data_IF_690802433055
#
_entry.id   IF_690802433055
#
_cell.length_a   1.000
_cell.length_b   1.000
_cell.length_c   1.000
_cell.angle_alpha   90.00
_cell.angle_beta   90.00
_cell.angle_gamma   90.00
#
_symmetry.space_group_name_H-M   'P 1'
#
loop_
_entity.id
_entity.type
_entity.pdbx_description
1 polymer ?
#
# COMPACT_ATOMS: atom_id res chain seq x y z
N UNK A 1 -5.93 30.32 -38.09
CA UNK A 1 -5.09 29.04 -36.73
C UNK A 1 -5.82 28.05 -36.10
N UNK A 2 -7.08 27.59 -35.87
CA UNK A 2 -7.71 26.24 -35.48
C UNK A 2 -7.99 25.64 -36.97
N UNK A 3 -8.19 26.38 -38.22
CA UNK A 3 -8.59 25.84 -39.43
C UNK A 3 -7.20 25.46 -40.36
N UNK A 4 -6.07 25.99 -40.07
CA UNK A 4 -4.51 25.59 -40.16
C UNK A 4 -4.50 24.32 -39.66
N UNK A 5 -4.55 23.70 -37.93
CA UNK A 5 -4.55 23.03 -37.62
C UNK A 5 -4.98 21.85 -38.21
N UNK A 6 -6.22 21.61 -38.31
CA UNK A 6 -7.03 20.81 -39.20
C UNK A 6 -6.68 20.18 -40.36
N UNK A 7 -6.29 21.00 -41.44
CA UNK A 7 -5.81 21.10 -42.49
C UNK A 7 -4.58 20.13 -42.33
N UNK A 8 -3.33 20.32 -41.60
CA UNK A 8 -2.57 19.80 -41.48
C UNK A 8 -2.81 18.00 -41.02
N UNK A 9 -3.54 18.08 -40.04
CA UNK A 9 -3.94 16.67 -39.46
C UNK A 9 -4.68 15.68 -40.74
N UNK A 10 -5.32 16.96 -41.77
CA UNK A 10 -5.64 15.81 -42.94
C UNK A 10 -4.70 15.43 -43.80
N UNK A 11 -4.23 16.66 -44.18
CA UNK A 11 -2.21 16.13 -44.60
C UNK A 11 -1.96 15.27 -44.08
N UNK A 12 -1.46 15.19 -42.86
CA UNK A 12 -0.89 13.81 -42.03
C UNK A 12 -1.92 12.84 -42.03
N UNK A 13 -3.10 12.60 -41.91
CA UNK A 13 -3.44 11.40 -42.67
C UNK A 13 -3.48 10.84 -44.20
N UNK A 14 -3.42 12.16 -45.38
CA UNK A 14 -3.38 11.78 -46.89
C UNK A 14 -2.09 11.25 -47.10
N UNK A 15 -1.30 11.78 -46.31
CA UNK A 15 0.69 10.78 -46.74
C UNK A 15 0.94 9.10 -46.47
N UNK A 16 1.22 8.85 -47.31
CA UNK A 16 1.84 7.59 -47.02
C UNK A 16 2.93 7.28 -46.06
N UNK A 17 2.74 6.05 -45.13
CA UNK A 17 3.75 5.67 -44.42
C UNK A 17 5.44 6.07 -44.60
N UNK A 18 5.82 6.63 -43.78
CA UNK A 18 7.11 6.73 -43.94
C UNK A 18 7.56 8.33 -44.49
N UNK A 19 6.86 9.64 -45.14
CA UNK A 19 7.11 10.23 -45.89
C UNK A 19 7.81 11.41 -45.41
N UNK A 20 8.76 12.09 -45.60
CA UNK A 20 9.38 12.62 -44.82
C UNK A 20 8.87 14.29 -43.82
N UNK A 21 7.94 14.33 -44.44
CA UNK A 21 7.10 15.63 -44.30
C UNK A 21 6.41 15.34 -42.66
N UNK A 22 6.29 13.97 -42.44
CA UNK A 22 5.29 13.65 -41.27
C UNK A 22 6.02 13.96 -39.73
N UNK A 23 7.68 13.84 -40.32
CA UNK A 23 8.33 13.96 -39.15
C UNK A 23 8.13 15.53 -38.87
N UNK A 24 8.30 16.66 -40.02
CA UNK A 24 8.04 18.03 -39.59
C UNK A 24 6.67 18.49 -38.65
N UNK A 25 5.40 17.74 -39.60
CA UNK A 25 4.22 17.89 -38.77
C UNK A 25 4.01 17.32 -37.64
N UNK A 26 5.08 16.50 -36.97
CA UNK A 26 4.49 15.73 -35.96
C UNK A 26 5.64 16.66 -34.51
N UNK A 27 6.69 17.12 -35.59
CA UNK A 27 7.43 18.03 -34.54
C UNK A 27 6.89 19.78 -34.38
N UNK A 28 5.86 19.90 -35.26
CA UNK A 28 5.33 21.15 -35.19
C UNK A 28 4.06 20.93 -34.20
N UNK A 29 2.88 20.00 -34.56
CA UNK A 29 1.70 19.26 -33.26
C UNK A 29 2.49 19.36 -31.91
N UNK A 30 3.65 18.68 -32.21
CA UNK A 30 4.20 18.62 -30.41
C UNK A 30 4.38 19.94 -30.22
N UNK A 31 5.25 20.87 -30.37
CA UNK A 31 5.43 22.31 -30.14
C UNK A 31 4.07 23.27 -30.06
N UNK A 32 2.71 23.20 -30.22
CA UNK A 32 1.64 23.40 -30.02
C UNK A 32 0.89 23.07 -29.31
N UNK A 33 1.12 21.45 -28.92
CA UNK A 33 0.87 21.02 -27.97
C UNK A 33 -0.10 19.34 -27.90
N UNK A 34 -0.15 19.25 -29.27
CA UNK A 34 -1.27 18.38 -29.90
C UNK A 34 -0.85 17.33 -29.85
N UNK A 35 -0.89 16.95 -28.88
CA UNK A 35 -0.65 14.88 -29.15
C UNK A 35 -0.91 14.02 -29.38
N UNK A 36 -2.09 13.70 -30.07
CA UNK A 36 -2.63 12.92 -30.54
C UNK A 36 -2.04 12.86 -31.74
N UNK A 37 -2.15 13.97 -32.45
CA UNK A 37 -1.71 14.18 -34.40
C UNK A 37 -0.46 14.07 -33.90
N UNK A 38 0.43 14.71 -33.08
CA UNK A 38 1.99 14.26 -33.10
C UNK A 38 2.16 12.93 -33.41
N UNK A 39 1.94 11.91 -32.18
CA UNK A 39 1.64 10.57 -32.23
C UNK A 39 1.13 9.66 -33.41
N UNK A 40 -0.13 10.40 -33.62
CA UNK A 40 0.01 9.37 -35.27
C UNK A 40 0.94 9.75 -36.40
N UNK A 41 1.46 10.69 -36.43
CA UNK A 41 2.30 11.11 -37.41
C UNK A 41 3.76 10.12 -37.11
N UNK A 42 4.08 10.12 -35.74
CA UNK A 42 5.40 9.51 -35.55
C UNK A 42 4.94 7.73 -35.28
N UNK A 43 3.79 7.45 -35.63
CA UNK A 43 3.38 6.59 -35.55
C UNK A 43 3.33 5.97 -37.20
N UNK A 44 3.20 6.56 -37.83
CA UNK A 44 3.06 6.73 -39.43
C UNK A 44 4.82 6.05 -39.94
N UNK A 45 5.37 6.79 -39.22
CA UNK A 45 7.05 6.80 -39.62
C UNK A 45 7.73 5.70 -38.70
N UNK A 46 6.66 4.90 -38.00
CA UNK A 46 7.66 3.90 -36.84
C UNK A 46 8.07 4.51 -36.32
N UNK A 47 8.46 5.57 -35.88
CA UNK A 47 9.10 6.29 -35.13
C UNK A 47 8.41 6.22 -33.86
N UNK A 48 7.82 4.99 -32.96
CA UNK A 48 7.79 4.90 -31.55
C UNK A 48 7.97 5.43 -30.37
N UNK A 49 9.87 5.54 -30.30
CA UNK A 49 10.38 6.33 -29.67
C UNK A 49 9.64 7.87 -29.51
N UNK A 50 9.45 8.42 -30.46
CA UNK A 50 9.80 9.88 -30.66
C UNK A 50 8.13 9.77 -30.20
N UNK A 51 7.24 9.23 -30.78
CA UNK A 51 5.73 9.04 -30.00
C UNK A 51 5.52 9.64 -28.33
N UNK A 52 6.33 8.41 -27.69
CA UNK A 52 6.73 8.02 -26.56
C UNK A 52 6.99 9.62 -25.88
N UNK A 53 8.10 9.58 -26.32
CA UNK A 53 8.44 11.08 -25.96
C UNK A 53 8.17 12.12 -26.09
N UNK A 54 7.21 12.18 -27.03
CA UNK A 54 5.83 13.27 -27.37
C UNK A 54 4.61 13.34 -25.87
N UNK A 55 4.35 12.18 -25.98
CA UNK A 55 3.47 11.36 -24.73
C UNK A 55 4.23 12.35 -23.34
N UNK A 56 5.43 12.08 -22.89
CA UNK A 56 6.08 12.74 -21.99
C UNK A 56 6.14 13.72 -21.95
N UNK A 57 6.65 14.27 -22.76
CA UNK A 57 6.67 16.28 -22.85
C UNK A 57 5.42 16.41 -22.28
N UNK A 58 4.46 16.40 -23.37
CA UNK A 58 2.92 17.04 -23.00
C UNK A 58 2.17 16.21 -21.84
N UNK A 59 3.32 15.31 -20.65
CA UNK A 59 2.39 15.14 -19.67
C UNK A 59 1.16 14.52 -20.21
N UNK A 60 0.90 13.83 -21.63
CA UNK A 60 -0.05 12.61 -21.46
C UNK A 60 0.21 11.47 -20.97
N UNK A 61 0.08 11.13 -20.16
CA UNK A 61 0.52 9.61 -19.23
C UNK A 61 0.37 8.68 -19.89
N UNK A 62 -1.35 8.67 -19.62
CA UNK A 62 -2.07 7.56 -20.06
C UNK A 62 -1.86 7.15 -21.61
N UNK A 63 -1.95 7.61 -22.48
CA UNK A 63 -1.14 7.38 -23.67
C UNK A 63 0.09 7.06 -23.51
N UNK A 64 1.25 7.41 -23.25
CA UNK A 64 2.90 6.86 -23.03
C UNK A 64 2.34 5.23 -22.21
N UNK A 65 1.39 5.21 -21.32
CA UNK A 65 1.58 3.74 -20.83
C UNK A 65 1.01 2.86 -22.29
N UNK A 66 0.19 3.39 -23.01
CA UNK A 66 -0.58 3.09 -23.98
C UNK A 66 0.06 2.43 -24.74
N UNK A 67 1.21 3.32 -25.51
CA UNK A 67 2.22 3.10 -26.37
C UNK A 67 3.26 2.07 -25.94
N UNK A 68 3.65 2.46 -24.38
CA UNK A 68 4.90 1.32 -23.80
C UNK A 68 3.85 0.31 -24.10
N UNK A 69 2.79 -0.29 -23.37
CA UNK A 69 2.11 -1.62 -23.34
C UNK A 69 1.77 -2.26 -24.86
N UNK A 70 1.93 -1.33 -25.80
CA UNK A 70 1.59 -2.05 -27.49
C UNK A 70 2.70 -2.50 -28.07
N UNK A 71 4.00 -1.70 -27.70
CA UNK A 71 4.65 -1.75 -28.69
C UNK A 71 6.50 -2.33 -27.91
N UNK A 72 5.87 -2.69 -26.29
CA UNK A 72 7.33 -3.64 -25.80
C UNK A 72 8.40 -2.50 -25.88
N UNK A 73 8.73 -1.38 -25.49
CA UNK A 73 10.00 -0.59 -25.77
C UNK A 73 10.65 -0.74 -24.67
N UNK A 74 12.13 -1.00 -25.07
CA UNK A 74 12.88 -1.79 -24.65
C UNK A 74 13.95 -0.70 -23.97
N UNK A 75 13.99 0.78 -24.66
CA UNK A 75 14.54 1.58 -24.10
C UNK A 75 13.67 2.71 -22.85
N UNK A 76 12.31 1.73 -22.62
CA UNK A 76 11.44 2.89 -21.48
C UNK A 76 12.42 3.12 -20.25
N UNK A 77 13.30 2.67 -19.99
CA UNK A 77 13.81 2.35 -18.14
C UNK A 77 14.91 3.85 -18.69
N UNK A 78 15.64 3.75 -19.76
CA UNK A 78 16.51 4.98 -20.25
C UNK A 78 16.14 6.58 -20.24
N UNK A 79 14.54 6.15 -21.06
CA UNK A 79 13.83 7.63 -21.39
C UNK A 79 13.33 7.81 -19.95
N UNK A 80 12.43 6.44 -18.99
CA UNK A 80 12.34 7.13 -17.92
C UNK A 80 13.20 7.72 -16.71
N UNK A 81 14.46 7.44 -17.15
CA UNK A 81 15.36 7.65 -16.10
C UNK A 81 15.61 9.22 -16.37
N UNK A 82 15.68 9.71 -17.58
CA UNK A 82 15.96 11.74 -18.38
C UNK A 82 14.98 12.11 -17.88
N UNK A 83 13.57 11.50 -17.55
CA UNK A 83 12.47 12.39 -17.32
C UNK A 83 12.13 12.36 -15.83
N UNK A 84 12.58 10.96 -14.66
CA UNK A 84 11.67 11.58 -13.79
C UNK A 84 12.53 12.31 -12.92
N UNK A 85 13.69 13.10 -13.36
CA UNK A 85 14.44 14.43 -13.01
C UNK A 85 14.00 15.70 -13.05
N UNK A 86 13.00 16.07 -14.16
CA UNK A 86 12.14 16.85 -14.33
C UNK A 86 10.93 16.83 -13.93
N UNK A 87 10.62 15.88 -13.03
CA UNK A 87 9.13 15.40 -12.47
C UNK A 87 8.62 15.56 -10.79
N UNK A 88 10.10 15.80 -10.72
CA UNK A 88 10.46 15.85 -9.11
C UNK A 88 9.24 16.55 -8.24
N UNK A 89 8.23 16.57 -7.80
CA UNK A 89 7.93 17.68 -6.87
C UNK A 89 6.13 17.84 -7.30
N UNK A 90 5.98 17.05 -8.28
CA UNK A 90 4.20 17.04 -8.29
C UNK A 90 3.68 15.92 -8.14
N UNK A 91 2.72 15.60 -7.45
CA UNK A 91 1.84 14.38 -7.04
C UNK A 91 0.83 13.40 -8.04
N UNK A 92 0.38 14.38 -9.01
CA UNK A 92 0.16 13.77 -10.04
C UNK A 92 0.76 12.85 -10.94
N UNK A 93 1.88 13.46 -11.11
CA UNK A 93 2.86 13.17 -12.07
C UNK A 93 3.85 11.84 -11.50
N UNK A 94 3.72 12.34 -9.87
CA UNK A 94 4.62 11.14 -9.59
C UNK A 94 3.80 9.50 -9.36
N UNK A 95 2.60 9.70 -9.75
CA UNK A 95 1.82 8.52 -9.77
C UNK A 95 1.62 8.04 -11.10
N UNK A 96 1.40 9.07 -12.27
CA UNK A 96 1.73 8.73 -13.39
C UNK A 96 2.71 7.87 -13.80
N UNK A 97 4.26 8.21 -13.50
CA UNK A 97 5.43 7.35 -13.74
C UNK A 97 5.72 6.39 -12.77
N UNK A 98 4.67 6.33 -11.55
CA UNK A 98 4.47 4.52 -11.10
C UNK A 98 4.22 3.61 -11.83
N UNK A 99 2.96 3.92 -13.00
CA UNK A 99 2.27 3.30 -13.98
C UNK A 99 2.89 2.91 -15.07
N UNK A 100 4.13 4.06 -15.27
CA UNK A 100 4.82 4.17 -16.73
C UNK A 100 6.18 2.91 -16.15
N UNK A 101 6.85 2.90 -14.78
CA UNK A 101 7.74 1.76 -14.01
C UNK A 101 6.77 0.65 -13.95
N UNK A 102 5.47 0.50 -13.45
CA UNK A 102 4.95 -0.92 -13.47
C UNK A 102 4.87 -1.42 -15.02
N UNK A 103 4.18 -0.70 -16.06
CA UNK A 103 3.99 -1.73 -17.11
C UNK A 103 5.47 -1.85 -17.44
N UNK A 104 6.42 -1.11 -17.52
CA UNK A 104 7.50 -1.42 -18.01
C UNK A 104 7.86 -3.04 -16.65
N UNK A 105 6.97 -3.69 -16.40
CA UNK A 105 7.70 -4.36 -15.49
C UNK A 105 8.68 -4.08 -14.15
N UNK A 106 8.66 -2.92 -14.05
CA UNK A 106 10.06 -2.10 -12.66
C UNK A 106 9.17 -1.92 -11.40
N UNK A 107 8.78 -3.18 -11.41
CA UNK A 107 7.51 -3.01 -10.43
C UNK A 107 8.09 -2.35 -8.48
N UNK A 108 9.88 -2.40 -8.43
CA UNK A 108 9.98 -2.20 -7.57
C UNK A 108 10.46 -0.45 -7.26
N UNK A 109 10.64 -0.31 -8.66
CA UNK A 109 10.74 1.38 -8.47
C UNK A 109 9.46 2.08 -8.78
N UNK A 110 8.57 1.32 -9.21
CA UNK A 110 7.24 1.97 -9.02
C UNK A 110 6.42 2.24 -7.78
N UNK A 111 6.60 0.91 -6.99
CA UNK A 111 6.38 0.73 -5.64
C UNK A 111 7.02 1.84 -4.56
N UNK A 112 8.54 2.10 -4.80
CA UNK A 112 9.15 3.49 -3.97
C UNK A 112 8.48 5.15 -4.50
N UNK A 113 7.87 5.55 -5.72
CA UNK A 113 7.84 6.43 -5.84
C UNK A 113 6.63 6.60 -5.32
N UNK A 114 5.34 5.36 -5.20
CA UNK A 114 4.21 5.43 -4.47
C UNK A 114 4.09 5.69 -3.11
N UNK A 115 5.37 5.16 -2.30
CA UNK A 115 5.11 5.23 -0.91
C UNK A 115 5.75 6.32 -0.88
N UNK A 116 7.05 6.98 -1.32
CA UNK A 116 7.38 8.52 -1.14
C UNK A 116 5.95 9.59 -1.39
N UNK A 117 5.79 9.25 -2.23
CA UNK A 117 4.15 10.12 -2.49
C UNK A 117 2.98 9.62 -1.06
N UNK A 118 2.85 8.47 -0.64
CA UNK A 118 2.38 8.20 0.57
C UNK A 118 3.06 8.74 1.48
N UNK A 119 4.03 8.57 1.99
CA UNK A 119 4.84 9.31 3.25
C UNK A 119 4.61 10.96 3.04
N UNK A 120 4.75 12.06 1.79
CA UNK A 120 4.48 12.96 1.71
C UNK A 120 2.98 13.42 2.02
N UNK A 121 1.74 12.47 1.91
CA UNK A 121 0.78 12.81 1.73
C UNK A 121 0.34 12.80 3.79
N UNK A 122 0.88 11.69 4.25
CA UNK A 122 1.08 11.37 5.59
C UNK A 122 1.82 12.68 6.41
N UNK A 123 2.52 13.57 5.91
CA UNK A 123 3.15 14.27 6.27
C UNK A 123 1.73 15.62 6.20
N UNK A 124 0.72 15.57 5.56
CA UNK A 124 0.03 16.57 5.15
C UNK A 124 -1.11 16.25 5.79
N UNK A 125 -1.29 15.13 6.75
CA UNK A 125 -2.40 14.54 7.03
C UNK A 125 -3.54 14.42 6.35
N UNK A 126 -3.14 13.84 4.79
CA UNK A 126 -4.57 13.53 4.17
C UNK A 126 -5.19 12.49 4.75
N UNK A 127 -6.70 12.17 4.50
CA UNK A 127 -7.54 11.13 5.19
C UNK A 127 -7.10 10.15 4.78
N UNK A 128 -7.58 9.11 5.79
CA UNK A 128 -7.00 8.07 6.05
C UNK A 128 -7.27 6.84 5.33
N UNK A 129 -8.68 6.92 4.07
CA UNK A 129 -8.68 6.55 2.91
C UNK A 129 -7.94 6.66 2.08
N UNK A 130 -7.21 8.17 1.61
CA UNK A 130 -6.33 8.06 0.32
C UNK A 130 -5.15 7.34 1.06
N UNK A 131 -4.26 7.22 2.25
CA UNK A 131 -2.82 7.28 2.80
C UNK A 131 -3.71 5.18 2.52
N UNK A 132 -4.51 4.81 3.18
CA UNK A 132 -4.64 3.22 3.00
C UNK A 132 -4.62 3.18 1.02
N UNK A 133 -5.41 3.81 0.55
CA UNK A 133 -5.33 3.35 -0.80
C UNK A 133 -3.92 3.62 -1.55
N UNK A 134 -2.83 4.44 -1.00
CA UNK A 134 -1.97 4.49 -1.74
C UNK A 134 -0.77 3.23 -1.18
N UNK A 135 -0.58 3.15 -0.15
CA UNK A 135 -0.11 1.92 0.41
C UNK A 135 -0.26 0.35 0.42
N UNK A 136 -1.98 0.13 0.08
CA UNK A 136 -2.23 -0.93 -0.75
C UNK A 136 -1.95 -1.02 -1.94
N UNK A 137 -2.09 0.03 -3.09
CA UNK A 137 -1.26 0.27 -4.39
C UNK A 137 0.28 0.03 -4.33
N UNK A 138 1.29 0.85 -3.50
CA UNK A 138 2.80 0.41 -3.16
C UNK A 138 2.63 -1.28 -2.69
N UNK A 139 1.88 -1.70 -2.09
CA UNK A 139 2.02 -3.09 -1.65
C UNK A 139 1.86 -4.10 -2.83
N UNK A 140 0.45 -3.94 -4.00
CA UNK A 140 0.15 -4.80 -4.59
C UNK A 140 1.69 -4.78 -5.56
N UNK A 141 2.48 -3.56 -5.61
CA UNK A 141 3.37 -3.74 -6.85
C UNK A 141 4.77 -4.57 -6.56
N UNK A 142 4.15 -4.66 -5.23
CA UNK A 142 5.71 -5.80 -4.54
C UNK A 142 5.07 -7.32 -5.15
N UNK A 143 3.90 -7.44 -4.74
CA UNK A 143 3.25 -8.81 -4.91
C UNK A 143 3.40 -8.78 -6.70
N UNK A 144 3.31 -7.70 -7.66
CA UNK A 144 3.69 -8.31 -8.75
C UNK A 144 5.21 -8.63 -9.12
N UNK A 145 5.76 -7.79 -8.02
CA UNK A 145 7.26 -8.20 -8.39
C UNK A 145 7.49 -9.75 -7.82
N UNK A 146 7.25 -10.18 -6.79
CA UNK A 146 7.16 -11.49 -6.58
C UNK A 146 6.75 -12.44 -7.46
N UNK A 147 5.42 -12.37 -8.30
CA UNK A 147 4.95 -12.87 -9.06
C UNK A 147 5.71 -13.22 -10.39
N UNK A 148 6.13 -12.00 -10.52
CA UNK A 148 7.31 -12.02 -11.68
C UNK A 148 8.02 -12.88 -11.61
N UNK A 149 8.80 -12.99 -10.51
CA UNK A 149 9.98 -13.96 -10.07
C UNK A 149 9.55 -15.40 -9.85
N UNK A 150 8.33 -15.20 -9.61
CA UNK A 150 8.27 -16.77 -9.48
C UNK A 150 8.12 -17.14 -11.07
N UNK A 151 7.17 -16.21 -12.00
CA UNK A 151 7.04 -16.63 -13.86
C UNK A 151 8.47 -16.93 -13.99
N UNK A 152 9.43 -16.00 -13.80
CA UNK A 152 10.96 -16.58 -14.16
C UNK A 152 11.12 -17.59 -13.97
N UNK A 153 11.53 -18.16 -12.47
CA UNK A 153 11.49 -19.28 -12.08
C UNK A 153 11.11 -20.60 -12.91
N UNK A 154 9.76 -20.86 -12.72
CA UNK A 154 9.33 -21.78 -13.47
C UNK A 154 9.43 -21.83 -14.99
N UNK A 155 9.53 -20.63 -15.84
CA UNK A 155 10.49 -20.57 -17.43
C UNK A 155 11.31 -21.06 -17.11
N UNK A 156 12.73 -20.95 -16.23
CA UNK A 156 13.74 -21.52 -15.98
C UNK A 156 13.91 -22.78 -15.66
N UNK A 157 12.75 -23.69 -14.86
CA UNK A 157 12.69 -25.34 -14.59
C UNK A 157 11.95 -26.00 -15.73
N UNK A 158 11.21 -25.52 -16.83
CA UNK A 158 11.02 -25.91 -17.69
C UNK A 158 11.74 -26.30 -18.59
N UNK A 159 13.07 -25.09 -18.94
CA UNK A 159 13.86 -25.19 -19.97
C UNK A 159 14.82 -25.76 -19.41
N UNK A 160 15.36 -26.15 -17.97
CA UNK A 160 16.33 -26.91 -17.64
C UNK A 160 16.28 -28.81 -16.66
N UNK A 161 14.82 -28.94 -17.20
CA UNK A 161 14.77 -30.38 -17.00
C UNK A 161 14.29 -31.00 -15.44
N UNK A 162 13.88 -29.72 -14.65
CA UNK A 162 13.64 -29.92 -13.61
C UNK A 162 14.51 -29.91 -12.23
N UNK A 163 15.96 -29.87 -12.80
CA UNK A 163 16.69 -29.56 -11.37
C UNK A 163 16.18 -28.74 -10.03
N UNK A 164 16.09 -29.59 -9.15
CA UNK A 164 15.76 -29.11 -8.06
C UNK A 164 16.74 -27.70 -7.37
N UNK A 165 18.23 -28.14 -7.87
CA UNK A 165 18.98 -27.07 -6.48
C UNK A 165 19.42 -25.65 -7.56
N UNK A 166 18.84 -25.02 -8.87
CA UNK A 166 18.53 -24.18 -9.64
C UNK A 166 17.47 -23.42 -9.11
N UNK A 167 16.52 -24.03 -8.61
CA UNK A 167 14.92 -23.73 -7.85
C UNK A 167 15.46 -22.49 -6.78
N UNK A 168 16.34 -23.25 -5.95
CA UNK A 168 16.54 -22.51 -4.85
C UNK A 168 17.57 -21.92 -5.00
N UNK A 169 18.49 -21.84 -5.72
CA UNK A 169 19.53 -20.77 -6.55
C UNK A 169 18.67 -19.31 -6.61
N UNK A 170 18.03 -19.89 -7.55
CA UNK A 170 17.22 -18.80 -8.14
C UNK A 170 16.46 -17.88 -7.22
N UNK A 171 15.61 -18.62 -6.14
CA UNK A 171 15.18 -17.43 -5.26
C UNK A 171 16.28 -16.90 -4.29
N UNK A 172 17.35 -17.08 -3.88
CA UNK A 172 18.73 -16.55 -3.41
C UNK A 172 19.25 -15.37 -4.37
N UNK A 173 19.21 -15.67 -5.72
CA UNK A 173 20.21 -14.96 -6.36
C UNK A 173 19.05 -13.58 -6.93
N UNK A 174 18.17 -13.84 -7.10
CA UNK A 174 16.77 -12.38 -6.67
C UNK A 174 17.13 -11.67 -5.70
N UNK A 175 17.59 -11.87 -4.86
CA UNK A 175 17.33 -10.81 -3.61
C UNK A 175 18.78 -10.53 -3.26
N UNK A 176 20.14 -11.05 -4.29
CA UNK A 176 21.00 -10.43 -4.24
C UNK A 176 21.31 -9.32 -4.70
N UNK A 177 20.82 -8.75 -6.09
CA UNK A 177 20.71 -7.92 -6.59
C UNK A 177 19.80 -6.91 -5.99
N UNK A 178 19.27 -6.73 -4.92
CA UNK A 178 18.31 -5.95 -4.36
C UNK A 178 19.25 -4.94 -3.34
N UNK A 179 18.89 -3.56 -3.45
CA UNK A 179 19.78 -2.67 -2.08
C UNK A 179 19.07 -3.07 -0.92
N UNK A 180 19.61 -2.55 0.12
CA UNK A 180 19.03 -2.73 1.39
C UNK A 180 17.93 -2.06 1.45
N UNK A 181 17.71 -0.94 0.80
CA UNK A 181 16.37 0.08 0.71
C UNK A 181 15.55 -0.54 0.64
N UNK A 182 15.91 -1.56 -1.05
CA UNK A 182 14.52 -2.39 -1.29
C UNK A 182 14.18 -3.45 -0.57
N UNK A 183 15.19 -4.14 0.11
CA UNK A 183 14.50 -5.36 1.35
C UNK A 183 14.15 -4.85 2.29
N UNK A 184 14.16 -3.60 2.64
CA UNK A 184 13.24 -3.04 3.56
C UNK A 184 11.57 -2.66 3.42
N UNK A 185 12.02 -2.15 2.16
CA UNK A 185 10.77 -1.64 1.64
C UNK A 185 9.90 -2.99 1.36
N UNK A 186 10.30 -4.14 1.13
CA UNK A 186 9.40 -5.36 0.55
C UNK A 186 8.94 -5.79 1.98
N UNK A 187 9.90 -6.12 2.70
CA UNK A 187 9.24 -6.71 4.11
C UNK A 187 8.10 -5.94 5.04
N UNK A 188 8.11 -4.54 5.06
CA UNK A 188 7.42 -3.60 5.48
C UNK A 188 6.19 -3.13 4.48
N UNK A 189 6.47 -3.67 3.49
CA UNK A 189 5.43 -3.08 2.25
C UNK A 189 3.76 -3.19 2.49
N UNK A 190 3.55 -4.26 3.22
CA UNK A 190 2.22 -4.11 3.59
C UNK A 190 1.35 -3.35 5.16
N UNK A 191 2.59 -2.85 5.61
CA UNK A 191 2.50 -2.31 7.31
C UNK A 191 1.58 -0.82 7.07
N UNK A 192 2.38 0.07 6.16
CA UNK A 192 1.02 1.17 6.16
C UNK A 192 0.08 1.27 5.64
N UNK A 193 -0.34 -0.17 5.04
CA UNK A 193 -1.93 -0.31 4.48
C UNK A 193 -3.05 -0.85 5.87
N UNK A 194 -1.95 -2.20 6.67
CA UNK A 194 -2.76 -2.24 7.73
C UNK A 194 -2.84 -1.37 8.80
N UNK A 195 -2.33 0.11 9.22
CA UNK A 195 -2.10 0.78 10.20
C UNK A 195 -3.03 1.56 9.22
N UNK A 196 -3.72 2.06 8.39
CA UNK A 196 -4.70 3.04 8.25
C UNK A 196 -5.81 2.22 7.98
N UNK A 197 -6.21 0.92 7.47
CA UNK A 197 -6.89 -0.07 7.54
C UNK A 197 -7.49 -0.58 8.80
N UNK A 198 -6.48 -0.70 10.06
CA UNK A 198 -7.29 -1.10 11.04
C UNK A 198 -7.67 -0.09 12.02
N UNK A 199 -6.66 1.57 11.88
CA UNK A 199 -7.46 3.22 12.15
C UNK A 199 -8.81 2.63 11.90
N UNK A 200 -9.15 2.94 10.64
CA UNK A 200 -10.23 3.07 9.71
C UNK A 200 -11.27 2.23 10.64
N UNK A 201 -11.06 0.92 10.72
CA UNK A 201 -11.63 -0.19 11.34
C UNK A 201 -12.14 0.02 12.74
N UNK A 202 -11.18 -0.13 13.81
CA UNK A 202 -11.48 0.75 15.21
C UNK A 202 -12.64 1.95 15.16
N UNK A 203 -12.36 2.64 14.17
CA UNK A 203 -13.75 3.99 14.27
C UNK A 203 -14.63 3.33 13.37
N UNK A 204 -14.62 2.60 12.61
CA UNK A 204 -16.43 1.78 12.27
C UNK A 204 -16.72 1.00 13.17
N UNK A 205 -16.05 0.41 13.82
CA UNK A 205 -16.58 -0.50 14.99
C UNK A 205 -17.07 0.49 16.28
N UNK A 206 -16.32 2.26 16.78
CA UNK A 206 -16.82 2.34 17.49
C UNK A 206 -18.15 3.09 17.13
N UNK A 207 -18.30 4.10 16.06
CA UNK A 207 -19.82 4.56 15.37
C UNK A 207 -20.42 3.21 15.01
N UNK A 208 -20.42 1.70 15.42
CA UNK A 208 -21.54 1.09 15.26
C UNK A 208 -21.77 0.98 16.49
N UNK A 209 -21.39 1.12 17.84
CA UNK A 209 -21.08 0.61 18.88
C UNK A 209 -21.07 -0.62 19.67
N UNK A 210 -20.07 -1.02 18.95
CA UNK A 210 -19.70 -2.52 19.22
C UNK A 210 -18.24 -2.30 19.54
N UNK A 211 -17.95 -1.86 21.02
CA UNK A 211 -17.18 -1.29 21.95
C UNK A 211 -15.92 -2.00 21.90
N UNK A 212 -16.51 -3.71 21.99
CA UNK A 212 -15.59 -4.98 22.42
C UNK A 212 -14.55 -4.99 21.15
N UNK A 213 -15.06 -4.89 20.05
CA UNK A 213 -14.35 -5.30 18.75
C UNK A 213 -13.78 -4.08 18.67
N UNK A 214 -14.36 -2.71 19.06
CA UNK A 214 -13.22 -1.64 18.97
C UNK A 214 -11.71 -1.52 19.81
N UNK A 215 -12.12 -1.93 21.19
CA UNK A 215 -10.73 -1.94 21.92
C UNK A 215 -10.18 -3.13 21.30
N UNK A 216 -10.00 -4.27 20.85
CA UNK A 216 -9.48 -5.36 20.27
C UNK A 216 -8.75 -4.87 19.22
N UNK A 217 -9.32 -4.10 17.93
CA UNK A 217 -8.63 -3.34 16.88
C UNK A 217 -7.51 -2.00 17.33
N UNK A 218 -7.93 -1.32 18.54
CA UNK A 218 -7.57 -0.44 18.75
C UNK A 218 -6.09 -0.49 19.50
N UNK A 219 -5.51 -1.54 20.38
CA UNK A 219 -4.77 -2.62 20.53
C UNK A 219 -3.80 -2.96 19.73
N UNK A 220 -4.22 -3.43 18.64
CA UNK A 220 -3.98 -3.85 17.59
C UNK A 220 -2.66 -2.46 16.61
N UNK A 221 -3.61 -1.15 17.28
CA UNK A 221 -2.81 -0.05 16.14
C UNK A 221 -1.52 0.56 17.25
N UNK A 222 -1.32 -0.54 18.13
CA UNK A 222 -0.51 0.44 19.12
C UNK A 222 1.19 -0.30 18.81
N UNK A 223 0.91 -1.46 17.67
CA UNK A 223 1.98 -2.13 16.79
C UNK A 223 2.21 -0.95 15.47
N UNK A 224 2.00 0.27 15.70
CA UNK A 224 1.73 1.04 14.28
C UNK A 224 2.19 2.90 14.47
N UNK A 225 3.32 2.49 16.01
CA UNK A 225 3.09 3.79 16.34
C UNK A 225 4.17 4.80 15.56
N UNK A 226 5.01 4.24 14.38
CA UNK A 226 5.72 4.53 13.73
C UNK A 226 4.97 5.43 12.70
N UNK A 227 3.50 5.18 12.29
CA UNK A 227 3.19 5.04 11.37
C UNK A 227 1.90 6.38 11.55
N UNK A 228 1.35 5.99 12.82
CA UNK A 228 0.01 6.90 13.71
C UNK A 228 0.62 7.49 14.88
N UNK A 229 -0.30 8.68 14.99
CA UNK A 229 0.28 9.65 16.27
C UNK A 229 -0.13 8.79 17.39
N UNK A 230 1.13 8.87 18.16
CA UNK A 230 0.63 7.83 19.32
C UNK A 230 -0.19 8.46 20.14
N UNK A 231 -0.35 9.79 20.18
CA UNK A 231 -1.82 10.43 21.03
C UNK A 231 -2.94 10.04 20.24
N UNK A 232 -3.15 10.49 19.29
CA UNK A 232 -4.42 9.44 18.33
C UNK A 232 -4.38 7.91 18.76
N UNK A 233 -3.49 6.95 18.52
CA UNK A 233 -3.99 6.13 18.93
C UNK A 233 -4.28 5.42 20.46
N UNK A 234 -3.57 5.70 21.59
CA UNK A 234 -3.88 5.71 22.79
C UNK A 234 -4.97 6.70 23.58
N UNK A 235 -5.33 7.78 22.56
CA UNK A 235 -6.86 8.05 22.72
C UNK A 235 -8.06 7.45 22.54
N UNK A 236 -7.59 7.38 21.47
CA UNK A 236 -9.08 6.07 20.73
C UNK A 236 -8.61 4.66 21.59
N UNK A 237 -7.78 4.11 21.89
CA UNK A 237 -7.64 2.86 22.64
C UNK A 237 -8.07 3.17 24.50
N UNK A 238 -7.86 4.31 25.31
CA UNK A 238 -8.78 4.97 26.23
C UNK A 238 -9.92 5.26 26.12
N UNK A 239 -10.64 5.87 25.32
CA UNK A 239 -11.96 6.13 25.00
C UNK A 239 -12.51 4.68 24.53
N UNK A 240 -12.14 3.94 23.81
CA UNK A 240 -13.15 2.68 23.07
C UNK A 240 -13.09 1.55 24.40
N UNK A 241 -11.88 1.44 25.37
CA UNK A 241 -11.70 0.70 26.44
C UNK A 241 -12.40 0.85 27.72
N UNK A 242 -13.04 1.91 27.85
CA UNK A 242 -13.39 2.89 28.60
C UNK A 242 -14.80 2.71 28.48
N UNK A 243 -15.42 2.65 27.51
CA UNK A 243 -16.95 2.54 27.04
C UNK A 243 -16.94 1.11 26.76
N UNK A 244 -16.30 -0.20 26.63
CA UNK A 244 -16.35 -1.38 27.16
C UNK A 244 -15.86 -2.03 28.01
N UNK A 245 -15.82 -0.90 29.62
CA UNK A 245 -15.51 -1.55 30.34
C UNK A 245 -14.38 -2.31 30.63
N UNK A 246 -13.19 -2.40 29.80
CA UNK A 246 -12.17 -2.63 29.93
C UNK A 246 -11.02 -2.04 30.35
N UNK A 247 -11.35 -1.97 32.04
CA UNK A 247 -10.21 -0.68 32.80
C UNK A 247 -9.39 -0.72 32.92
N UNK A 248 -8.48 -2.42 32.54
CA UNK A 248 -7.14 -2.34 33.00
C UNK A 248 -6.51 -2.15 31.69
N UNK A 249 -6.99 -2.10 30.92
CA UNK A 249 -6.43 -1.06 29.42
C UNK A 249 -6.23 0.05 29.04
N UNK A 250 -7.65 0.48 29.41
CA UNK A 250 -7.37 1.81 29.81
C UNK A 250 -6.95 2.43 30.58
N UNK A 251 -6.79 2.08 31.96
CA UNK A 251 -5.27 2.58 32.78
C UNK A 251 -4.02 2.75 31.93
N UNK A 252 -3.48 1.74 31.60
CA UNK A 252 -2.54 1.39 30.63
C UNK A 252 -2.40 2.40 29.82
N UNK A 253 -3.34 2.75 28.87
CA UNK A 253 -3.68 3.71 27.69
C UNK A 253 -3.70 5.20 28.57
N UNK A 254 -3.84 5.63 29.41
CA UNK A 254 -3.69 6.45 30.31
C UNK A 254 -2.28 7.07 30.84
N UNK A 255 -1.87 6.15 31.48
CA UNK A 255 -0.15 5.98 31.54
C UNK A 255 0.52 6.33 30.61
N UNK A 256 0.13 5.91 29.06
CA UNK A 256 1.13 5.91 28.16
C UNK A 256 0.80 7.55 27.93
N UNK A 257 -0.62 7.96 27.81
CA UNK A 257 -0.79 9.38 27.44
C UNK A 257 0.07 10.08 28.70
N UNK A 258 0.08 10.39 29.90
CA UNK A 258 0.13 10.51 30.82
C UNK A 258 2.01 11.12 30.65
N UNK A 259 2.73 10.20 30.51
CA UNK A 259 4.19 9.85 29.97
C UNK A 259 4.13 10.28 28.70
N UNK A 260 4.10 11.07 27.70
CA UNK A 260 4.36 11.46 26.32
C UNK A 260 5.22 12.68 26.64
N UNK A 261 6.10 12.72 26.09
CA UNK A 261 6.94 13.60 25.92
C UNK A 261 6.57 14.84 24.76
N UNK A 262 5.85 14.15 24.07
CA UNK A 262 5.55 15.18 22.51
C UNK A 262 4.47 15.78 22.31
N UNK A 263 3.66 16.17 23.86
CA UNK A 263 2.41 17.05 24.73
C UNK A 263 2.81 17.43 24.97
N UNK A 264 2.17 18.95 25.59
CA UNK A 264 2.20 20.05 26.47
C UNK A 264 2.38 19.04 27.96
N UNK A 265 2.83 20.02 29.07
CA UNK A 265 2.18 19.94 30.32
C UNK A 265 1.01 20.03 30.71
N UNK A 266 0.11 20.66 30.31
CA UNK A 266 -1.11 20.83 30.38
C UNK A 266 -2.12 20.15 29.89
N UNK A 267 -1.57 19.31 28.59
CA UNK A 267 -2.45 17.94 28.48
C UNK A 267 -2.15 16.96 29.14
N UNK A 268 -1.11 16.82 29.60
CA UNK A 268 -0.57 15.62 30.45
C UNK A 268 -1.18 15.60 31.80
N UNK A 269 -1.55 17.41 32.12
CA UNK A 269 -2.33 17.48 33.45
C UNK A 269 -3.82 16.89 33.12
N UNK A 270 -4.41 16.95 32.04
CA UNK A 270 -5.85 16.79 31.62
C UNK A 270 -5.84 15.35 31.62
N UNK A 271 -4.80 14.48 31.43
CA UNK A 271 -4.99 13.70 31.04
C UNK A 271 -4.87 12.55 32.73
N UNK A 272 -4.35 13.20 33.68
CA UNK A 272 -3.84 12.69 34.95
C UNK A 272 -5.61 13.27 35.41
N UNK A 273 -6.02 14.45 35.43
CA UNK A 273 -7.03 14.20 35.84
C UNK A 273 -8.29 13.46 35.48
N UNK A 274 -8.19 13.23 33.94
CA UNK A 274 -9.29 12.57 33.61
C UNK A 274 -9.27 10.45 34.26
N UNK A 275 -7.87 10.63 34.34
CA UNK A 275 -7.52 9.16 34.79
C UNK A 275 -8.02 8.84 35.87
N UNK A 276 -7.58 9.70 37.16
CA UNK A 276 -8.45 9.95 38.33
C UNK A 276 -9.75 10.13 38.72
N UNK A 277 -10.60 11.07 37.69
CA UNK A 277 -11.73 10.77 37.72
C UNK A 277 -12.39 10.05 37.37
N UNK A 278 -11.81 8.91 36.57
CA UNK A 278 -12.64 7.67 36.01
C UNK A 278 -12.23 6.20 36.80
N UNK A 279 -10.90 6.48 37.73
CA UNK A 279 -10.54 5.31 38.31
C UNK A 279 -10.93 5.32 39.60
N UNK A 280 -11.44 6.59 40.09
CA UNK A 280 -11.68 6.56 41.55
C UNK A 280 -13.17 6.06 41.77
N UNK A 281 -13.88 5.64 40.25
CA UNK A 281 -15.14 5.35 40.39
C UNK A 281 -14.94 3.75 39.99
N UNK A 282 -13.85 3.60 39.20
CA UNK A 282 -13.77 2.18 38.58
C UNK A 282 -12.42 1.57 38.86
N UNK A 283 -12.75 0.26 39.26
CA UNK A 283 -10.97 -0.48 39.53
C UNK A 283 -10.51 -0.82 38.26
N UNK A 284 -8.63 -0.36 37.99
CA UNK A 284 -8.50 -0.91 36.75
C UNK A 284 -8.17 -1.76 36.80
N UNK A 285 -9.23 -3.14 36.66
CA UNK A 285 -8.80 -4.73 36.13
C UNK A 285 -10.31 -4.23 35.25
N UNK A 286 -9.61 -5.02 34.26
CA UNK A 286 -10.87 -5.73 32.97
C UNK A 286 -11.91 -6.61 33.72
N UNK A 287 -13.30 -6.42 33.65
CA UNK A 287 -14.01 -7.02 34.17
C UNK A 287 -14.89 -7.99 33.56
N UNK A 288 -14.32 -8.13 32.24
CA UNK A 288 -15.13 -9.30 30.90
C UNK A 288 -13.95 -9.29 30.54
N UNK A 289 -12.89 -10.57 31.18
CA UNK A 289 -11.57 -11.06 30.04
C UNK A 289 -12.38 -12.46 29.63
N UNK A 290 -12.25 -12.81 28.89
CA UNK A 290 -12.30 -13.66 27.59
C UNK A 290 -10.80 -14.69 27.84
N UNK A 291 -10.70 -15.67 27.90
CA UNK A 291 -9.44 -16.56 27.66
C UNK A 291 -9.74 -17.34 26.12
N UNK A 292 -8.52 -17.95 25.81
CA UNK A 292 -8.54 -18.39 24.47
C UNK A 292 -6.87 -19.22 24.99
N UNK A 293 -6.55 -19.98 24.15
CA UNK A 293 -5.16 -20.97 24.22
C UNK A 293 -4.49 -19.91 22.97
N UNK A 294 -3.25 -20.32 23.29
CA UNK A 294 -2.07 -19.94 22.53
C UNK A 294 -1.73 -20.99 21.31
N UNK A 295 -1.97 -20.90 20.26
CA UNK A 295 -1.71 -21.90 19.47
C UNK A 295 -0.14 -22.61 19.59
N UNK A 296 0.64 -21.75 19.90
CA UNK A 296 1.87 -22.13 19.88
C UNK A 296 2.64 -22.93 21.28
N UNK A 297 2.37 -22.76 22.61
CA UNK A 297 2.29 -22.97 24.00
C UNK A 297 1.44 -23.38 24.65
N UNK A 298 -0.23 -23.54 24.59
CA UNK A 298 -1.26 -23.86 25.12
C UNK A 298 -1.58 -22.92 25.85
N UNK A 299 -0.82 -22.02 26.15
CA UNK A 299 -0.44 -20.91 27.65
C UNK A 299 -1.84 -20.14 27.13
N UNK A 300 -2.75 -20.24 28.73
CA UNK A 300 -4.35 -19.44 28.42
C UNK A 300 -3.83 -18.17 28.75
N UNK A 301 -4.23 -17.39 27.67
CA UNK A 301 -3.94 -15.82 27.37
C UNK A 301 -5.32 -15.26 27.23
N UNK A 302 -5.15 -13.09 27.33
CA UNK A 302 -6.58 -12.92 27.51
C UNK A 302 -6.73 -12.90 25.56
N UNK A 303 -8.29 -12.75 25.49
CA UNK A 303 -8.54 -13.18 23.93
C UNK A 303 -8.28 -11.65 23.25
N UNK A 304 -7.84 -10.89 23.45
CA UNK A 304 -7.16 -9.02 23.03
C UNK A 304 -5.77 -9.29 22.88
N UNK A 305 -4.74 -10.04 23.66
CA UNK A 305 -3.64 -10.36 23.34
C UNK A 305 -2.73 -10.08 22.59
N UNK A 306 -2.18 -9.29 22.04
CA UNK A 306 -1.59 -9.31 20.48
C UNK A 306 -0.15 -9.93 20.17
N UNK A 307 0.23 -10.00 21.36
CA UNK A 307 1.61 -11.04 21.99
C UNK A 307 1.52 -12.22 22.67
N UNK A 308 1.52 -12.86 23.19
CA UNK A 308 1.88 -14.12 24.04
C UNK A 308 2.62 -13.77 25.06
N UNK A 309 1.79 -13.40 26.45
CA UNK A 309 2.45 -12.81 27.63
C UNK A 309 3.27 -14.00 27.98
N UNK A 310 3.48 -15.27 27.46
CA UNK A 310 4.17 -16.01 28.32
C UNK A 310 6.09 -15.86 26.83
N UNK A 311 6.83 -15.61 27.78
CA UNK A 311 7.94 -15.02 27.71
C UNK A 311 9.18 -16.06 26.82
N UNK A 312 9.02 -17.15 26.66
CA UNK A 312 9.27 -18.49 26.12
C UNK A 312 8.97 -18.82 24.87
N UNK A 313 7.33 -18.80 24.78
CA UNK A 313 7.04 -18.59 23.65
C UNK A 313 7.02 -16.65 22.97
N UNK A 314 6.71 -15.74 22.98
CA UNK A 314 6.31 -14.66 22.63
C UNK A 314 6.12 -14.69 21.06
N UNK A 315 4.58 -15.26 20.80
CA UNK A 315 4.00 -15.79 19.59
C UNK A 315 3.17 -14.37 19.31
N UNK A 316 3.38 -13.93 18.23
CA UNK A 316 2.05 -12.76 17.59
C UNK A 316 1.45 -13.82 16.98
N UNK A 317 0.20 -13.39 17.37
CA UNK A 317 -1.16 -14.46 16.56
C UNK A 317 -1.66 -12.95 15.36
N UNK A 318 -1.76 -13.61 14.19
CA UNK A 318 -2.04 -13.04 13.34
C UNK A 318 -3.35 -12.11 13.29
N UNK A 319 -3.45 -10.93 13.08
CA UNK A 319 -4.34 -9.82 12.80
C UNK A 319 -5.61 -10.35 12.39
N UNK A 320 -6.91 -10.35 11.69
CA UNK A 320 -7.60 -10.79 11.14
C UNK A 320 -8.55 -9.86 10.21
N UNK A 321 -7.82 -9.20 9.23
CA UNK A 321 -8.40 -8.06 8.36
C UNK A 321 -9.94 -7.30 8.42
N UNK A 322 -10.99 -8.66 8.34
CA UNK A 322 -12.05 -8.39 8.44
C UNK A 322 -12.74 -7.63 9.81
N UNK A 323 -11.89 -8.32 11.16
CA UNK A 323 -12.73 -7.61 12.38
C UNK A 323 -11.40 -6.94 13.30
N UNK A 324 -10.48 -6.92 13.14
CA UNK A 324 -9.21 -6.70 13.68
C UNK A 324 -8.81 -7.45 14.95
N UNK A 325 -9.55 -8.12 15.24
CA UNK A 325 -9.39 -9.29 16.24
C UNK A 325 -7.79 -10.23 15.69
N UNK A 326 -6.91 -10.04 16.85
CA UNK A 326 -6.09 -11.65 16.83
C UNK A 326 -6.93 -13.24 16.60
N UNK A 327 -5.87 -13.48 15.35
CA UNK A 327 -6.89 -14.90 15.49
C UNK A 327 -5.72 -16.27 16.16
N UNK A 328 -6.52 -16.98 17.06
CA UNK A 328 -5.84 -17.96 17.68
C UNK A 328 -6.92 -19.36 17.11
N UNK A 329 -7.38 -19.29 16.49
CA UNK A 329 -8.02 -20.70 15.51
C UNK A 329 -6.91 -21.29 14.23
N UNK A 330 -6.93 -22.59 14.51
CA UNK A 330 -5.80 -22.97 13.72
C UNK A 330 -6.37 -23.32 12.18
N UNK A 331 -7.44 -22.76 11.75
CA UNK A 331 -8.29 -22.74 10.27
C UNK A 331 -8.78 -21.12 10.62
N UNK A 332 -8.25 -20.75 9.30
CA UNK A 332 -7.87 -19.44 8.87
C UNK A 332 -8.31 -19.12 7.42
N UNK A 333 -8.78 -18.46 7.28
CA UNK A 333 -8.70 -18.12 5.79
C UNK A 333 -7.45 -17.19 5.49
N UNK A 334 -6.86 -16.66 4.14
CA UNK A 334 -5.77 -16.95 3.46
C UNK A 334 -6.13 -15.63 2.46
N UNK A 335 -5.68 -14.61 2.17
CA UNK A 335 -5.63 -14.01 0.76
C UNK A 335 -4.79 -14.42 -0.76
N UNK A 336 -5.75 -15.28 -1.38
CA UNK A 336 -4.45 -15.36 -2.94
C UNK A 336 -3.45 -14.50 -2.91
N UNK A 337 -4.00 -13.05 -2.94
CA UNK A 337 -3.16 -11.72 -3.03
C UNK A 337 -2.04 -11.36 -2.56
N UNK A 338 -2.11 -10.52 -0.72
CA UNK A 338 -2.09 -10.19 0.11
C UNK A 338 -1.32 -10.93 0.71
N UNK A 339 -1.66 -12.33 1.47
CA UNK A 339 -1.53 -13.38 2.12
C UNK A 339 -2.21 -13.14 3.82
N UNK A 340 -2.72 -11.64 3.92
CA UNK A 340 -3.26 -11.39 5.01
C UNK A 340 -4.38 -12.64 5.51
N UNK A 341 -4.56 -12.76 6.30
CA UNK A 341 -5.35 -13.56 7.11
C UNK A 341 -6.69 -13.24 7.75
N UNK A 342 -7.71 -14.04 7.81
CA UNK A 342 -9.23 -13.50 8.41
C UNK A 342 -9.91 -14.53 9.31
N UNK A 343 -10.51 -14.40 9.71
CA UNK A 343 -11.66 -16.16 10.19
C UNK A 343 -12.47 -16.31 9.64
N UNK A 344 -12.47 -17.49 9.27
CA UNK A 344 -12.95 -18.16 8.38
C UNK A 344 -15.13 -17.68 7.95
N UNK A 345 -15.30 -17.59 9.15
CA UNK A 345 -16.88 -17.16 9.50
C UNK A 345 -17.23 -15.70 8.84
N UNK A 346 -16.07 -15.06 9.28
CA UNK A 346 -16.10 -13.34 8.92
C UNK A 346 -16.11 -12.98 7.60
N UNK A 347 -15.03 -13.56 7.04
CA UNK A 347 -14.34 -13.56 5.52
C UNK A 347 -15.97 -13.67 4.56
N UNK A 348 -16.67 -14.64 4.41
CA UNK A 348 -18.12 -15.00 4.04
C UNK A 348 -18.85 -13.88 3.75
N UNK A 349 -18.76 -13.23 4.50
CA UNK A 349 -19.44 -11.71 4.21
C UNK A 349 -19.10 -10.81 3.28
N UNK A 350 -17.89 -10.90 2.81
CA UNK A 350 -17.50 -9.85 2.30
C UNK A 350 -17.12 -10.73 0.62
N UNK A 351 -16.92 -9.99 -0.71
CA UNK A 351 -16.77 -10.61 -1.72
C UNK A 351 -15.36 -10.44 -2.27
N UNK A 352 -14.48 -9.21 -1.59
CA UNK A 352 -13.14 -8.78 -1.93
C UNK A 352 -12.97 -8.60 -0.60
N UNK A 353 -11.41 -9.37 -0.33
CA UNK A 353 -10.48 -8.94 0.27
C UNK A 353 -10.54 -7.24 1.43
N UNK A 354 -10.82 -7.14 2.57
CA UNK A 354 -10.63 -6.06 3.48
C UNK A 354 -9.93 -5.22 3.14
N UNK A 355 -8.50 -5.95 3.13
CA UNK A 355 -7.60 -4.98 3.01
C UNK A 355 -7.18 -4.28 1.66
N UNK A 356 -6.53 -5.46 0.54
CA UNK A 356 -6.09 -5.44 -0.70
C UNK A 356 -7.21 -5.42 -1.78
N UNK A 357 -8.31 -5.77 -1.24
CA UNK A 357 -9.64 -5.21 -2.37
C UNK A 357 -9.34 -6.32 -3.37
N UNK A 358 -8.62 -7.79 -3.47
CA UNK A 358 -8.84 -8.68 -4.49
C UNK A 358 -10.10 -9.14 -4.65
N UNK A 359 -10.83 -9.26 -5.51
CA UNK A 359 -11.95 -10.25 -5.56
C UNK A 359 -11.25 -11.97 -5.10
N UNK A 360 -12.28 -12.61 -4.88
CA UNK A 360 -12.92 -13.81 -4.16
C UNK A 360 -12.92 -14.83 -5.81
N UNK A 361 -13.29 -14.16 -6.13
CA UNK A 361 -13.75 -14.99 -7.64
C UNK A 361 -12.48 -14.95 -8.54
N UNK A 362 -11.62 -14.39 -8.48
CA UNK A 362 -10.36 -14.52 -9.76
C UNK A 362 -9.29 -14.47 -9.11
#
# INVERSE_FOLDING_TARGET
MMDDFARMETLGQELPEGHEVLNQLAETFTSYGLCEQAVDCYLKCNRISDAFETCIKLNKWDRAAELSDRYHLANVENLLNQYAHQIVGNKTKNLAIAQLYSKAAKYLKAAKIVYEVANSEHQKQAPPLRLKKLYVMGALLVEEYYEQNRQKIAKRKEESGGSSSLALDGLLASDHNLSMEEVRMIDTSWRGAEAYHFFMLAHSHLYKSDYVSAVKTALTLTNYEDLLDPMEVYSLLALTSYLAEYYGVCSKAFMKLEAMQNISKEEQEVYASLAMQIFLKNEPKDQRVNYVECPNCDAKIEDHSIVCPNLKCNNRPPICVATGRPIFETQFWICNKCKHRAYQKEINSYINCPLCHNDFNK
#
